data_IF_917906722893
#
_entry.id   IF_917906722893
#
_cell.length_a   1.000
_cell.length_b   1.000
_cell.length_c   1.000
_cell.angle_alpha   90.00
_cell.angle_beta   90.00
_cell.angle_gamma   90.00
#
_symmetry.space_group_name_H-M   'P 1'
#
loop_
_entity.id
_entity.type
_entity.pdbx_description
1 polymer ?
#
# COMPACT_ATOMS: atom_id res chain seq x y z
N UNK A 1 -22.10 9.95 -5.28
CA UNK A 1 -21.35 9.49 -3.90
C UNK A 1 -19.88 9.36 -3.80
N UNK A 2 -19.04 9.81 -3.11
CA UNK A 2 -17.77 9.18 -3.74
C UNK A 2 -17.34 7.77 -4.03
N UNK A 3 -16.28 7.56 -4.22
CA UNK A 3 -16.42 6.26 -4.12
C UNK A 3 -16.32 5.31 -3.23
N UNK A 4 -16.87 4.44 -2.87
CA UNK A 4 -18.00 3.29 -1.65
C UNK A 4 -16.34 3.30 -0.70
N UNK A 5 -16.32 3.01 0.42
CA UNK A 5 -15.64 2.02 1.52
C UNK A 5 -15.55 0.71 0.79
N UNK A 6 -14.86 0.01 0.05
CA UNK A 6 -14.66 -1.50 -0.27
C UNK A 6 -14.46 -2.65 1.32
N UNK A 7 -14.72 -3.61 1.81
CA UNK A 7 -14.17 -4.31 2.31
C UNK A 7 -13.26 -5.16 1.50
N UNK A 8 -11.49 -4.19 2.18
CA UNK A 8 -10.40 -4.83 1.62
C UNK A 8 -9.97 -5.87 2.36
N UNK A 9 -10.82 -6.63 3.03
CA UNK A 9 -10.51 -7.68 4.14
C UNK A 9 -9.74 -9.15 3.04
N UNK A 10 -11.25 -8.92 1.94
CA UNK A 10 -10.80 -10.44 1.14
C UNK A 10 -9.58 -10.28 0.36
N UNK A 11 -8.44 -9.32 0.03
CA UNK A 11 -7.20 -8.71 -0.32
C UNK A 11 -6.26 -9.46 0.56
N UNK A 12 -6.91 -9.74 1.96
CA UNK A 12 -5.67 -9.84 2.86
C UNK A 12 -6.00 -11.77 3.53
N UNK A 13 -7.04 -12.06 2.68
CA UNK A 13 -7.22 -13.50 2.66
C UNK A 13 -6.52 -14.34 1.43
N UNK A 14 -5.59 -15.19 2.30
CA UNK A 14 -4.98 -15.95 1.38
C UNK A 14 -5.93 -17.12 0.53
N UNK A 15 -5.37 -17.10 -0.88
CA UNK A 15 -6.02 -17.79 -1.86
C UNK A 15 -7.75 -17.32 -2.38
N UNK A 16 -7.83 -16.23 -1.89
CA UNK A 16 -8.86 -15.56 -2.43
C UNK A 16 -8.43 -15.30 -3.85
N UNK A 17 -9.65 -15.31 -5.13
CA UNK A 17 -9.54 -15.20 -6.50
C UNK A 17 -10.62 -13.90 -6.97
N UNK A 18 -10.19 -13.75 -8.10
CA UNK A 18 -11.21 -12.73 -8.85
C UNK A 18 -10.69 -12.75 -10.11
N UNK A 19 -12.32 -12.55 -10.69
CA UNK A 19 -11.79 -12.37 -12.38
C UNK A 19 -12.11 -10.95 -12.85
N UNK A 20 -11.09 -10.28 -13.65
CA UNK A 20 -11.52 -9.16 -14.53
C UNK A 20 -12.26 -9.27 -15.41
N UNK A 21 -12.92 -7.86 -16.06
CA UNK A 21 -13.13 -7.28 -17.08
C UNK A 21 -12.96 -7.99 -18.77
N UNK A 22 -11.66 -8.36 -18.00
CA UNK A 22 -10.64 -8.91 -19.55
C UNK A 22 -10.82 -10.03 -19.71
N UNK A 23 -11.29 -10.80 -18.10
CA UNK A 23 -10.96 -12.37 -18.03
C UNK A 23 -9.74 -12.64 -17.65
N UNK A 24 -9.00 -11.89 -17.37
CA UNK A 24 -7.67 -12.23 -16.57
C UNK A 24 -8.04 -12.58 -15.12
N UNK A 25 -7.83 -13.57 -14.87
CA UNK A 25 -7.83 -14.27 -13.14
C UNK A 25 -6.75 -14.18 -12.81
N UNK A 26 -6.66 -13.51 -11.09
CA UNK A 26 -5.91 -12.99 -10.07
C UNK A 26 -6.16 -14.40 -8.86
N UNK A 27 -5.13 -15.01 -8.52
CA UNK A 27 -4.82 -15.23 -7.22
C UNK A 27 -4.21 -15.12 -5.74
N UNK A 28 -4.96 -14.38 -4.64
CA UNK A 28 -4.25 -13.88 -3.74
C UNK A 28 -3.00 -14.82 -2.92
N UNK A 29 -2.27 -13.63 -2.80
CA UNK A 29 -1.12 -14.40 -1.68
C UNK A 29 -0.41 -13.40 -1.02
N UNK A 30 -0.37 -13.31 0.63
CA UNK A 30 0.74 -12.72 1.14
C UNK A 30 1.81 -12.53 1.20
N UNK A 31 2.34 -11.94 0.94
CA UNK A 31 3.88 -11.18 1.75
C UNK A 31 3.94 -10.77 2.48
N UNK A 32 5.23 -11.13 3.77
CA UNK A 32 5.60 -10.06 4.63
C UNK A 32 6.58 -9.54 4.50
N UNK A 33 6.35 -8.42 4.93
CA UNK A 33 7.55 -7.10 5.04
C UNK A 33 8.08 -6.93 6.20
N UNK A 34 7.68 -8.06 7.11
CA UNK A 34 8.31 -7.30 8.52
C UNK A 34 7.37 -5.88 9.51
N UNK A 35 7.98 -5.56 10.24
CA UNK A 35 7.98 -4.68 11.30
C UNK A 35 8.30 -2.98 11.14
N UNK A 36 7.54 -2.30 10.32
CA UNK A 36 7.56 -0.65 10.50
C UNK A 36 7.78 -0.17 12.11
N UNK A 37 8.78 0.48 11.97
CA UNK A 37 8.77 1.54 13.54
C UNK A 37 7.84 2.63 13.06
N UNK A 38 7.19 2.82 14.16
CA UNK A 38 6.16 4.33 14.05
C UNK A 38 6.52 5.14 15.52
N UNK A 39 7.90 5.88 15.39
CA UNK A 39 8.05 6.56 16.79
C UNK A 39 6.86 7.72 17.56
N UNK A 40 6.64 8.24 15.88
CA UNK A 40 5.48 9.21 16.68
C UNK A 40 3.77 8.54 16.55
N UNK A 41 3.98 7.62 15.67
CA UNK A 41 2.49 6.82 15.07
C UNK A 41 1.86 7.73 14.09
N UNK A 42 2.24 8.96 13.39
CA UNK A 42 1.80 9.51 12.35
C UNK A 42 2.37 9.22 11.12
N UNK A 43 1.58 8.60 10.14
CA UNK A 43 2.15 7.51 9.05
C UNK A 43 1.73 8.50 7.82
N UNK A 44 2.98 8.40 6.92
CA UNK A 44 2.77 9.29 5.86
C UNK A 44 2.96 7.67 4.68
N UNK A 45 2.27 8.00 3.64
CA UNK A 45 2.24 7.11 2.51
C UNK A 45 2.39 7.69 0.87
N UNK A 46 3.59 8.08 0.40
CA UNK A 46 4.15 8.57 -0.87
C UNK A 46 4.49 7.74 -1.89
N UNK A 47 4.92 7.83 -2.82
CA UNK A 47 6.25 7.21 -3.87
C UNK A 47 7.82 7.82 -3.00
N UNK A 48 8.63 6.74 -2.45
CA UNK A 48 9.42 7.00 -1.72
C UNK A 48 11.05 7.49 -2.85
N UNK A 49 10.92 7.14 -3.38
CA UNK A 49 11.53 7.74 -4.74
C UNK A 49 11.92 9.00 -5.16
N UNK A 50 10.63 9.67 -5.06
CA UNK A 50 9.69 10.85 -5.35
C UNK A 50 9.95 12.08 -4.28
N UNK A 51 9.24 11.42 -3.53
CA UNK A 51 8.82 12.27 -2.01
C UNK A 51 9.80 12.62 -0.67
N UNK A 52 10.69 10.89 -0.66
CA UNK A 52 11.06 11.08 0.74
C UNK A 52 12.08 11.70 0.47
N UNK A 53 11.77 12.76 1.79
CA UNK A 53 13.35 13.54 2.15
C UNK A 53 13.20 14.70 1.42
N UNK A 54 12.18 15.53 0.63
CA UNK A 54 12.23 16.43 0.45
C UNK A 54 10.90 17.10 0.93
N UNK A 55 10.40 17.14 2.01
CA UNK A 55 9.27 17.65 3.20
C UNK A 55 7.73 17.87 2.40
N UNK A 56 7.83 17.39 1.23
CA UNK A 56 6.33 17.48 0.73
C UNK A 56 5.43 16.43 0.87
N UNK A 57 5.75 15.01 1.60
CA UNK A 57 4.98 14.69 1.75
C UNK A 57 4.16 14.79 3.61
N UNK A 58 2.84 14.75 3.24
CA UNK A 58 2.22 15.19 4.79
C UNK A 58 1.98 13.66 5.41
N UNK A 59 1.42 13.65 6.85
CA UNK A 59 1.12 12.39 6.88
C UNK A 59 -0.39 12.57 7.11
N UNK A 60 -1.30 11.18 7.54
CA UNK A 60 -2.38 11.17 7.39
C UNK A 60 -2.92 12.10 8.81
N UNK A 61 -4.09 12.49 8.52
CA UNK A 61 -5.05 13.52 9.92
C UNK A 61 -4.86 12.07 11.28
N UNK A 62 -5.27 10.58 10.99
CA UNK A 62 -5.34 9.41 11.82
C UNK A 62 -3.99 9.45 12.30
N UNK A 63 -3.77 9.31 13.76
CA UNK A 63 -2.55 8.74 14.19
C UNK A 63 -2.70 7.05 14.91
N UNK A 64 -1.95 6.37 14.83
CA UNK A 64 -1.22 5.78 15.94
C UNK A 64 -0.98 5.87 17.17
N UNK A 65 -0.96 4.66 17.84
CA UNK A 65 0.33 4.78 19.19
C UNK A 65 1.34 4.67 18.65
N UNK A 66 2.10 5.12 19.17
CA UNK A 66 4.32 4.53 19.04
C UNK A 66 4.32 3.41 19.07
N UNK A 67 5.13 2.96 18.06
CA UNK A 67 5.21 1.19 18.16
C UNK A 67 5.89 0.68 16.96
N UNK A 68 5.59 -0.57 17.01
CA UNK A 68 5.79 -1.33 16.13
C UNK A 68 4.86 -1.86 15.22
N UNK A 69 4.85 -2.06 14.12
CA UNK A 69 3.54 -2.41 13.46
C UNK A 69 4.27 -3.30 11.76
N UNK A 70 2.99 -4.65 11.91
CA UNK A 70 3.43 -5.30 10.74
C UNK A 70 2.66 -4.63 9.34
N UNK A 71 3.74 -5.32 8.48
CA UNK A 71 3.38 -4.73 7.19
C UNK A 71 3.56 -6.01 6.34
N UNK A 72 2.26 -6.38 5.55
CA UNK A 72 1.44 -7.51 4.40
C UNK A 72 1.32 -6.35 3.29
N UNK A 73 1.84 -7.51 2.07
CA UNK A 73 1.30 -6.85 0.80
C UNK A 73 0.20 -8.43 0.09
N UNK A 74 -0.69 -7.50 -0.47
CA UNK A 74 -1.25 -8.91 -1.32
C UNK A 74 -0.83 -8.94 -2.68
N UNK A 75 -0.29 -10.55 -2.31
CA UNK A 75 0.50 -10.06 -3.64
C UNK A 75 -0.61 -10.59 -4.62
N UNK A 76 -0.78 -10.30 -6.27
CA UNK A 76 -2.04 -11.18 -6.91
C UNK A 76 -0.91 -12.37 -8.28
N UNK A 77 -0.99 -13.71 -8.08
CA UNK A 77 -1.05 -13.87 -9.38
C UNK A 77 -1.57 -14.00 -10.65
N UNK A 78 -1.62 -13.20 -11.53
CA UNK A 78 -2.59 -12.93 -12.52
C UNK A 78 -2.53 -14.12 -13.47
N UNK A 79 -3.16 -14.82 -14.10
CA UNK A 79 -3.08 -15.85 -14.81
C UNK A 79 -4.76 -15.58 -16.33
N UNK A 80 -3.69 -15.53 -17.66
CA UNK A 80 -4.72 -15.27 -18.76
C UNK A 80 -5.43 -17.24 -19.44
N UNK A 81 -7.06 -17.55 -18.95
CA UNK A 81 -6.56 -18.95 -19.54
C UNK A 81 -7.14 -19.16 -21.04
N UNK A 82 -6.52 -17.92 -21.83
CA UNK A 82 -6.53 -17.89 -23.04
C UNK A 82 -5.42 -18.40 -23.54
N UNK A 83 -4.62 -17.85 -22.65
CA UNK A 83 -3.14 -18.18 -23.04
C UNK A 83 -1.93 -18.98 -22.74
N UNK A 84 -0.60 -19.26 -23.10
CA UNK A 84 -0.19 -20.37 -22.46
C UNK A 84 0.20 -20.31 -21.12
N UNK A 85 0.34 -20.17 -20.23
CA UNK A 85 1.02 -19.55 -19.15
C UNK A 85 2.66 -18.96 -19.12
N UNK A 86 2.94 -17.91 -18.61
CA UNK A 86 4.37 -17.65 -19.15
C UNK A 86 5.79 -17.86 -18.44
N UNK A 87 6.81 -18.05 -18.86
CA UNK A 87 7.86 -18.78 -18.57
C UNK A 87 7.80 -18.25 -17.06
N UNK A 88 7.62 -17.29 -16.45
CA UNK A 88 7.57 -16.59 -15.01
C UNK A 88 6.22 -15.91 -14.62
N UNK A 89 5.82 -16.51 -13.47
CA UNK A 89 4.47 -16.06 -12.55
C UNK A 89 4.28 -14.53 -13.31
N UNK A 90 3.19 -13.74 -13.44
CA UNK A 90 2.82 -12.29 -13.46
C UNK A 90 2.46 -11.79 -12.25
N UNK A 91 3.19 -11.50 -11.27
CA UNK A 91 2.89 -11.13 -10.21
C UNK A 91 2.64 -9.75 -10.03
N UNK A 92 1.49 -9.14 -9.03
CA UNK A 92 1.88 -7.37 -8.71
C UNK A 92 1.19 -7.59 -7.34
N UNK A 93 1.71 -6.53 -6.58
CA UNK A 93 1.31 -5.88 -5.35
C UNK A 93 -0.48 -5.36 -5.50
N UNK A 94 -1.49 -6.38 -5.57
CA UNK A 94 -3.06 -6.01 -5.35
C UNK A 94 -2.71 -4.55 -4.17
N UNK A 95 -2.35 -4.95 -2.95
CA UNK A 95 -2.64 -3.64 -2.15
C UNK A 95 -1.55 -4.02 -1.08
N UNK A 96 -0.93 -3.12 -0.35
CA UNK A 96 -0.09 -3.05 1.10
C UNK A 96 -0.71 -2.53 1.83
N UNK A 97 -0.69 -3.40 3.48
CA UNK A 97 -1.30 -2.63 4.79
C UNK A 97 -0.30 -3.12 5.63
N UNK A 98 -0.64 -1.97 6.09
CA UNK A 98 0.04 -1.86 7.93
C UNK A 98 -1.01 -2.11 8.64
N UNK A 99 -0.26 -2.74 9.63
CA UNK A 99 -1.04 -3.71 10.19
C UNK A 99 -1.35 -3.26 11.91
N UNK A 100 -2.10 -2.33 12.65
CA UNK A 100 -1.79 -1.40 13.50
C UNK A 100 -2.24 -2.59 15.25
N UNK A 101 -3.09 -3.80 14.49
CA UNK A 101 -3.91 -4.65 15.37
C UNK A 101 -4.50 -5.84 15.04
N UNK A 102 -4.40 -6.59 15.43
CA UNK A 102 -5.19 -8.01 14.96
C UNK A 102 -6.42 -8.32 15.48
N UNK A 103 -7.10 -7.15 15.07
CA UNK A 103 -8.81 -7.12 15.39
C UNK A 103 -9.39 -7.24 14.26
N UNK A 104 -11.01 -7.83 14.04
CA UNK A 104 -11.55 -7.34 13.08
C UNK A 104 -11.98 -6.44 12.23
N UNK A 105 -11.60 -5.55 10.93
CA UNK A 105 -12.04 -4.50 10.57
C UNK A 105 -13.91 -4.84 10.28
N UNK A 106 -14.73 -3.45 11.08
CA UNK A 106 -15.78 -3.85 10.52
C UNK A 106 -16.87 -2.45 9.73
N UNK A 107 -15.69 -1.38 10.30
CA UNK A 107 -15.53 -0.25 9.01
C UNK A 107 -14.85 0.18 8.20
N UNK A 108 -14.50 0.83 6.97
CA UNK A 108 -13.65 1.54 6.25
C UNK A 108 -13.76 2.80 5.85
N UNK A 109 -12.99 3.81 5.81
CA UNK A 109 -13.02 4.78 5.65
C UNK A 109 -11.64 5.47 4.99
N UNK A 110 -11.70 6.63 3.90
CA UNK A 110 -10.61 7.19 3.27
C UNK A 110 -9.36 7.88 4.34
N UNK A 111 -8.15 7.40 4.00
CA UNK A 111 -7.11 8.20 4.75
C UNK A 111 -7.28 9.63 4.42
N UNK A 112 -6.74 10.73 5.18
CA UNK A 112 -7.05 12.15 4.47
C UNK A 112 -5.77 12.82 5.00
N UNK A 113 -5.38 13.87 4.23
CA UNK A 113 -4.19 14.70 4.61
C UNK A 113 -5.24 15.96 5.23
N UNK A 114 -4.34 16.75 5.77
CA UNK A 114 -5.08 17.95 6.91
C UNK A 114 -5.99 19.03 5.95
N UNK A 115 -6.02 18.82 4.81
CA UNK A 115 -6.37 19.70 4.23
C UNK A 115 -7.50 19.42 3.13
N UNK A 116 -7.73 17.69 3.08
CA UNK A 116 -8.50 17.45 2.45
C UNK A 116 -9.95 16.88 3.21
N UNK A 117 -11.44 17.24 2.07
CA UNK A 117 -12.28 16.93 2.76
C UNK A 117 -13.11 15.73 1.73
N UNK A 118 -13.90 14.73 2.54
CA UNK A 118 -14.19 13.60 1.30
C UNK A 118 -15.88 13.93 1.40
N UNK A 119 -16.18 15.14 1.84
CA UNK A 119 -17.69 15.77 1.06
C UNK A 119 -17.10 16.82 -0.43
N UNK A 120 -16.14 17.15 -0.48
CA UNK A 120 -15.77 17.26 -1.98
C UNK A 120 -15.30 16.88 -2.80
N UNK A 121 -15.54 14.91 -2.45
CA UNK A 121 -15.18 14.13 -3.47
C UNK A 121 -16.75 13.77 -4.32
N UNK A 122 -16.20 13.94 -5.63
CA UNK A 122 -17.63 13.22 -6.77
C UNK A 122 -17.95 11.98 -6.86
N UNK A 123 -19.03 11.59 -7.48
CA UNK A 123 -18.97 10.19 -8.03
C UNK A 123 -17.55 9.36 -8.69
N UNK A 124 -17.28 8.52 -8.00
CA UNK A 124 -15.81 7.78 -8.25
C UNK A 124 -14.77 7.98 -7.73
N UNK A 125 -14.98 9.45 -7.59
CA UNK A 125 -13.51 10.09 -6.61
C UNK A 125 -13.08 9.80 -5.65
N UNK A 126 -11.50 9.74 -5.35
CA UNK A 126 -11.21 9.73 -4.11
C UNK A 126 -9.66 10.76 -3.78
N UNK A 127 -9.27 10.71 -3.01
CA UNK A 127 -7.90 11.12 -2.35
C UNK A 127 -6.89 10.00 -2.86
N UNK A 128 -5.64 10.25 -2.66
CA UNK A 128 -4.52 9.31 -2.97
C UNK A 128 -3.33 9.75 -3.30
N UNK A 129 -1.73 9.24 -2.82
CA UNK A 129 -0.67 9.95 -3.29
C UNK A 129 -0.44 9.18 -4.38
N UNK A 130 0.42 10.55 -5.74
CA UNK A 130 0.82 10.10 -6.74
C UNK A 130 1.35 8.81 -6.49
N UNK A 131 2.24 8.14 -7.57
CA UNK A 131 2.99 7.19 -7.93
C UNK A 131 3.86 7.38 -9.27
N UNK A 132 4.95 7.65 -9.52
CA UNK A 132 5.75 8.25 -10.61
C UNK A 132 6.99 7.23 -10.56
N UNK A 133 7.55 6.75 -9.66
CA UNK A 133 8.80 5.62 -10.39
C UNK A 133 8.18 4.08 -9.97
N UNK A 134 6.64 3.89 -9.91
CA UNK A 134 6.13 2.85 -9.75
C UNK A 134 6.25 2.12 -8.57
N UNK A 135 6.68 2.75 -7.44
CA UNK A 135 6.48 2.05 -5.97
C UNK A 135 5.65 2.96 -5.03
N UNK A 136 5.24 2.87 -4.07
CA UNK A 136 4.89 3.09 -3.04
C UNK A 136 5.19 2.77 -1.63
N UNK A 137 5.58 3.53 -0.43
CA UNK A 137 5.79 2.92 1.13
C UNK A 137 5.10 3.37 2.20
N UNK A 138 4.91 3.30 2.88
CA UNK A 138 4.68 3.46 4.47
C UNK A 138 6.03 3.98 5.06
N UNK A 139 6.03 4.92 5.88
CA UNK A 139 6.88 5.57 7.00
C UNK A 139 6.68 6.64 7.47
N UNK A 140 7.27 6.52 9.16
CA UNK A 140 6.95 7.22 10.29
C UNK A 140 6.76 8.62 9.82
N UNK A 141 6.12 10.28 9.97
CA UNK A 141 6.78 11.36 9.93
C UNK A 141 7.68 11.83 10.17
N UNK A 142 8.32 11.75 11.18
CA UNK A 142 9.72 11.89 11.92
C UNK A 142 10.76 11.38 11.42
N UNK A 143 10.51 10.28 10.34
CA UNK A 143 11.69 9.71 9.30
C UNK A 143 11.85 10.24 8.03
N UNK A 144 11.08 11.26 7.81
CA UNK A 144 11.40 11.68 6.26
C UNK A 144 12.72 11.77 5.63
N UNK A 145 13.38 12.85 6.68
CA UNK A 145 14.86 12.99 6.41
C UNK A 145 15.75 11.98 6.63
N UNK A 146 14.94 11.08 6.96
CA UNK A 146 16.58 10.27 8.21
C UNK A 146 16.90 8.99 6.84
N UNK A 147 17.05 9.26 5.40
CA UNK A 147 17.60 8.31 4.34
C UNK A 147 18.55 9.54 3.50
N UNK A 148 19.01 10.03 3.53
CA UNK A 148 20.02 10.90 2.74
C UNK A 148 21.03 10.36 2.17
N UNK A 149 21.17 8.51 2.27
CA UNK A 149 21.73 7.75 1.71
C UNK A 149 21.08 7.32 0.17
N UNK A 150 19.83 7.27 0.09
CA UNK A 150 18.76 6.99 -1.02
C UNK A 150 18.93 8.26 -1.77
N UNK A 151 19.81 8.15 -2.49
CA UNK A 151 20.25 9.08 -3.99
C UNK A 151 20.04 9.02 -5.37
N UNK A 152 19.69 9.36 -6.05
CA UNK A 152 19.25 8.67 -7.28
C UNK A 152 19.45 7.24 -7.54
N UNK A 153 19.92 6.50 -8.38
CA UNK A 153 19.94 5.26 -8.22
C UNK A 153 20.69 4.34 -7.49
N UNK A 154 21.21 5.09 -6.20
CA UNK A 154 21.79 4.12 -5.12
C UNK A 154 21.26 4.15 -3.59
N UNK A 155 21.70 3.54 -2.89
CA UNK A 155 21.33 3.42 -1.55
C UNK A 155 20.28 2.27 -1.05
N UNK A 156 19.97 1.90 0.39
CA UNK A 156 19.26 0.65 0.70
C UNK A 156 17.59 0.52 -0.01
N UNK A 157 17.03 1.85 -0.49
CA UNK A 157 15.45 1.62 -1.07
C UNK A 157 15.85 1.16 -2.40
N UNK A 158 17.24 1.50 -3.14
CA UNK A 158 17.34 1.05 -4.79
C UNK A 158 18.11 -0.94 -4.43
N UNK A 159 18.47 -0.95 -3.62
CA UNK A 159 19.38 -2.47 -2.92
C UNK A 159 18.43 -3.25 -3.12
N UNK A 160 16.68 -3.03 -2.26
CA UNK A 160 15.90 -3.75 -1.75
C UNK A 160 14.75 -4.35 -3.13
N UNK A 161 14.85 -3.05 -3.96
CA UNK A 161 14.08 -3.48 -5.83
C UNK A 161 14.83 -4.39 -6.32
N UNK A 162 16.65 -3.87 -6.48
CA UNK A 162 17.36 -4.57 -7.38
C UNK A 162 17.73 -5.59 -7.21
N UNK A 163 18.09 -5.99 -5.59
CA UNK A 163 18.37 -7.21 -5.02
C UNK A 163 17.45 -8.29 -5.38
N UNK A 164 16.14 -7.84 -5.36
CA UNK A 164 14.75 -9.08 -5.23
C UNK A 164 14.90 -9.23 -6.32
N UNK A 165 14.81 -10.38 -7.31
CA UNK A 165 14.17 -10.97 -8.57
C UNK A 165 12.77 -11.00 -8.96
N UNK A 166 12.48 -10.05 -9.56
CA UNK A 166 10.63 -9.69 -9.22
C UNK A 166 9.72 -9.83 -8.09
N UNK A 167 10.76 -9.41 -7.21
CA UNK A 167 9.77 -9.74 -5.76
C UNK A 167 8.84 -8.34 -5.45
N UNK A 168 7.60 -8.44 -5.83
CA UNK A 168 7.02 -6.91 -5.11
C UNK A 168 6.68 -6.27 -4.32
N UNK A 169 7.59 -6.55 -3.11
CA UNK A 169 7.81 -6.19 -1.88
C UNK A 169 6.20 -7.03 -1.05
N UNK A 170 6.19 -6.68 0.16
CA UNK A 170 6.71 -5.40 0.73
C UNK A 170 8.22 -5.98 1.38
N UNK A 171 8.95 -4.51 0.78
CA UNK A 171 10.47 -4.45 1.72
C UNK A 171 10.42 -3.62 2.59
N UNK A 172 11.17 -4.22 3.96
CA UNK A 172 11.21 -3.38 5.15
C UNK A 172 13.01 -2.48 4.73
N UNK A 173 13.03 -1.58 4.81
CA UNK A 173 14.28 -0.69 4.19
C UNK A 173 14.61 0.23 5.83
N UNK A 174 16.08 -0.16 5.83
CA UNK A 174 16.85 0.12 7.24
C UNK A 174 17.91 1.50 7.01
N UNK A 175 17.73 2.53 7.21
CA UNK A 175 18.61 3.59 6.83
C UNK A 175 19.78 2.57 8.05
N UNK A 176 20.65 2.29 7.33
CA UNK A 176 22.24 2.40 8.37
C UNK A 176 22.74 3.28 8.97
N UNK A 177 22.48 4.52 8.72
CA UNK A 177 22.95 5.51 9.42
C UNK A 177 21.78 6.23 10.46
N UNK A 178 21.08 5.97 10.33
CA UNK A 178 19.74 6.39 11.91
C UNK A 178 19.37 5.22 12.62
N UNK A 179 19.45 4.05 11.45
CA UNK A 179 18.08 3.26 12.21
C UNK A 179 16.55 3.37 11.80
N UNK A 180 16.35 4.14 11.04
CA UNK A 180 14.99 4.59 10.85
C UNK A 180 14.55 3.35 9.69
N UNK A 181 13.31 2.76 9.68
CA UNK A 181 12.70 2.28 8.75
C UNK A 181 11.23 2.72 8.09
N UNK A 182 11.65 2.43 6.93
CA UNK A 182 10.63 2.46 5.68
C UNK A 182 10.15 1.11 5.02
N UNK A 183 8.67 0.89 4.58
CA UNK A 183 8.35 0.12 4.32
C UNK A 183 7.92 -0.07 2.67
N UNK A 184 8.64 -0.39 1.75
CA UNK A 184 8.45 -0.33 0.41
C UNK A 184 7.74 -1.46 -0.61
N UNK A 185 6.83 -1.03 -1.48
CA UNK A 185 6.71 -1.71 -2.63
C UNK A 185 6.29 -1.29 -4.02
N UNK A 186 6.14 -2.25 -4.79
CA UNK A 186 5.74 -1.97 -6.17
C UNK A 186 4.31 -1.52 -6.29
N UNK A 187 3.65 -0.50 -6.88
CA UNK A 187 2.67 -0.13 -7.10
C UNK A 187 1.44 -0.98 -7.89
N UNK A 188 0.92 -2.02 -8.05
CA UNK A 188 0.36 -2.73 -8.42
C UNK A 188 0.80 -2.54 -10.26
N UNK A 189 -0.06 -1.92 -11.03
CA UNK A 189 0.42 -1.44 -12.57
C UNK A 189 1.46 -0.60 -12.50
N UNK A 190 2.13 0.18 -12.01
CA UNK A 190 3.17 1.14 -11.97
C UNK A 190 2.42 2.52 -11.94
N UNK A 191 2.31 3.42 -12.44
CA UNK A 191 2.20 5.06 -11.96
C UNK A 191 0.73 5.24 -12.00
N UNK A 192 0.61 6.09 -11.17
CA UNK A 192 -0.81 6.49 -11.07
C UNK A 192 -1.35 7.16 -9.48
N UNK A 193 -2.41 7.36 -9.55
CA UNK A 193 -2.71 8.00 -7.57
C UNK A 193 -3.21 7.03 -7.46
N UNK A 194 -3.08 6.28 -5.74
CA UNK A 194 -3.67 5.74 -5.30
C UNK A 194 -4.11 5.73 -3.86
N UNK A 195 -5.53 5.26 -3.36
CA UNK A 195 -6.16 5.82 -2.00
C UNK A 195 -5.25 4.71 -1.19
N UNK A 196 -5.30 5.34 0.16
CA UNK A 196 -5.27 4.58 1.39
C UNK A 196 -6.76 4.81 2.20
N UNK A 197 -7.13 3.13 2.68
CA UNK A 197 -7.84 3.29 3.49
C UNK A 197 -7.40 2.74 4.89
N UNK A 198 -8.31 3.24 6.12
CA UNK A 198 -8.25 2.88 7.02
C UNK A 198 -9.66 2.38 7.71
N UNK A 199 -9.20 0.92 8.28
CA UNK A 199 -10.05 0.01 8.73
C UNK A 199 -10.29 0.37 10.47
N UNK A 200 -11.10 -0.05 10.79
CA UNK A 200 -12.01 0.74 12.03
C UNK A 200 -12.58 -0.23 12.34
N UNK A 201 -12.26 -1.15 13.84
CA UNK A 201 -13.11 -1.93 14.74
C UNK A 201 -14.32 -1.44 14.96
N UNK A 202 -15.45 -2.38 15.20
CA UNK A 202 -17.32 -1.95 15.69
C UNK A 202 -16.99 -0.97 16.81
N UNK A 203 -16.30 -0.68 17.97
CA UNK A 203 -15.77 0.03 19.10
C UNK A 203 -14.74 1.93 17.95
N UNK A 204 -14.79 1.64 16.37
CA UNK A 204 -13.85 2.58 15.93
C UNK A 204 -12.46 2.94 16.21
N UNK A 205 -11.93 2.02 16.66
CA UNK A 205 -10.40 2.01 16.59
C UNK A 205 -9.92 1.38 15.26
N UNK A 206 -8.44 1.84 15.53
CA UNK A 206 -7.82 1.67 13.79
C UNK A 206 -7.16 -0.04 13.89
N UNK A 207 -7.72 -0.05 12.52
CA UNK A 207 -7.13 -1.93 12.68
C UNK A 207 -5.57 -1.59 11.77
N UNK A 208 -5.91 -1.16 10.80
CA UNK A 208 -4.93 -1.12 9.99
C UNK A 208 -4.90 0.05 8.49
N UNK A 209 -4.39 0.40 8.27
CA UNK A 209 -4.07 1.19 6.92
C UNK A 209 -3.69 0.52 5.25
N UNK A 210 -4.66 0.49 4.21
CA UNK A 210 -4.71 0.04 3.42
C UNK A 210 -4.14 0.68 2.24
N UNK A 211 -3.30 1.12 1.11
CA UNK A 211 -3.00 1.57 -0.23
C UNK A 211 -3.75 0.05 -1.21
N UNK A 212 -4.45 0.82 -2.22
CA UNK A 212 -5.15 -0.31 -2.77
C UNK A 212 -4.54 0.17 -3.85
N UNK A 213 -4.19 -0.99 -4.75
CA UNK A 213 -3.48 -0.56 -6.15
C UNK A 213 -4.54 -0.73 -7.70
N UNK A 214 -5.38 -1.26 -7.08
CA UNK A 214 -6.47 -1.43 -8.01
C UNK A 214 -6.21 -2.52 -9.26
N UNK A 215 -5.36 -3.61 -8.65
CA UNK A 215 -5.13 -4.58 -9.43
C UNK A 215 -6.44 -5.53 -9.15
N UNK A 216 -6.67 -5.72 -7.99
CA UNK A 216 -8.21 -6.68 -7.81
C UNK A 216 -9.10 -5.65 -8.43
N UNK A 217 -10.99 -6.14 -8.92
CA UNK A 217 -11.68 -5.32 -9.26
C UNK A 217 -12.54 -5.33 -7.79
N UNK A 218 -13.45 -4.67 -8.00
CA UNK A 218 -14.14 -4.87 -6.50
C UNK A 218 -15.28 -6.12 -6.86
N UNK A 219 -15.17 -6.79 -5.82
CA UNK A 219 -16.09 -7.91 -6.12
C UNK A 219 -17.52 -7.27 -5.64
N UNK A 220 -18.12 -6.62 -5.35
CA UNK A 220 -19.12 -5.67 -5.72
C UNK A 220 -19.89 -5.03 -7.16
N UNK A 221 -18.73 -4.76 -8.17
CA UNK A 221 -18.99 -4.33 -8.88
C UNK A 221 -19.55 -5.54 -9.92
N UNK A 222 -21.09 -5.56 -10.71
CA UNK A 222 -20.89 -6.29 -11.50
C UNK A 222 -20.85 -5.78 -12.58
N UNK A 223 -20.04 -6.29 -14.01
CA UNK A 223 -19.51 -6.03 -14.88
C UNK A 223 -20.46 -5.55 -15.74
N UNK A 224 -20.80 -4.32 -16.41
CA UNK A 224 -21.63 -3.41 -17.29
C UNK A 224 -22.12 -4.35 -18.64
#
# INVERSE_FOLDING_TARGET
MPMPARDHTWLFTPGSTFTDDTGTTGRIHLASGGELSLPTGRIVACDPFVCLGEGDAEPFTVTVEPGRYRVDAAVATLTRPDRPAPDSPHHRVAAARLVIRDEPTATWEIALLPDQDPADLGPDEFYGYGVDAGTGCFYDASVDGAFPECVEDEGPLWDAFDHTTWAPGPHLVTSPSSGATLAAFTSGWGDGCYPTWIGRTATGEVTCFVTDFFVAPDPARTPE
#
